data_IF_493891122621
#
_entry.id   IF_493891122621
#
_cell.length_a   1.000
_cell.length_b   1.000
_cell.length_c   1.000
_cell.angle_alpha   90.00
_cell.angle_beta   90.00
_cell.angle_gamma   90.00
#
_symmetry.space_group_name_H-M   'P 1'
#
loop_
_entity.id
_entity.type
_entity.pdbx_description
1 polymer ?
#
# COMPACT_ATOMS: atom_id res chain seq x y z
N UNK A 1 -61.01 46.79 -33.14
CA UNK A 1 -60.38 45.94 -33.46
C UNK A 1 -59.49 45.47 -32.37
N UNK A 2 -59.56 44.78 -31.42
CA UNK A 2 -58.59 45.33 -30.23
C UNK A 2 -57.85 43.67 -30.19
N UNK A 3 -56.28 43.96 -30.18
CA UNK A 3 -55.61 42.47 -29.63
C UNK A 3 -55.93 41.74 -28.36
N UNK A 4 -56.58 40.33 -28.77
CA UNK A 4 -55.97 39.77 -27.28
C UNK A 4 -54.87 39.03 -27.19
N UNK A 5 -54.32 39.60 -26.00
CA UNK A 5 -53.74 39.10 -25.51
C UNK A 5 -53.67 37.61 -24.83
N UNK A 6 -53.59 36.82 -25.07
CA UNK A 6 -53.58 35.42 -24.25
C UNK A 6 -52.18 35.26 -23.35
N UNK A 7 -52.39 35.00 -22.14
CA UNK A 7 -51.11 34.35 -21.82
C UNK A 7 -50.28 33.34 -21.54
N UNK A 8 -48.90 33.04 -22.29
CA UNK A 8 -48.78 31.90 -22.12
C UNK A 8 -47.95 31.58 -20.92
N UNK A 9 -48.81 30.19 -20.62
CA UNK A 9 -48.48 29.61 -19.14
C UNK A 9 -46.98 28.72 -19.38
N UNK A 10 -46.24 29.31 -18.68
CA UNK A 10 -44.77 28.41 -18.88
C UNK A 10 -45.11 27.43 -17.75
N UNK A 11 -45.34 26.34 -18.03
CA UNK A 11 -45.17 25.37 -17.40
C UNK A 11 -43.87 25.03 -16.82
N UNK A 12 -43.27 25.23 -16.37
CA UNK A 12 -41.79 24.77 -15.12
C UNK A 12 -41.72 23.50 -15.02
N UNK A 13 -41.63 22.61 -16.12
CA UNK A 13 -41.24 21.20 -16.02
C UNK A 13 -40.09 21.34 -14.91
N UNK A 14 -40.33 20.45 -13.59
CA UNK A 14 -39.25 20.09 -12.58
C UNK A 14 -38.38 19.69 -13.50
N UNK A 15 -36.90 20.39 -13.18
CA UNK A 15 -35.92 19.38 -13.88
C UNK A 15 -35.47 18.03 -13.24
N UNK A 16 -35.59 16.88 -13.82
CA UNK A 16 -35.09 15.35 -13.51
C UNK A 16 -34.46 15.14 -12.63
N UNK A 17 -33.43 16.22 -12.46
CA UNK A 17 -32.14 15.72 -11.47
C UNK A 17 -33.26 16.52 -9.94
N UNK A 18 -33.85 17.32 -9.91
CA UNK A 18 -34.86 17.40 -8.67
C UNK A 18 -35.82 17.15 -7.96
N UNK A 19 -36.28 15.38 -8.59
CA UNK A 19 -37.12 14.55 -8.43
C UNK A 19 -36.24 14.08 -7.27
N UNK A 20 -37.37 13.82 -6.02
CA UNK A 20 -36.45 13.22 -4.81
C UNK A 20 -36.46 11.99 -5.00
N UNK A 21 -37.17 11.05 -5.73
CA UNK A 21 -36.10 9.70 -5.86
C UNK A 21 -34.93 9.26 -6.58
N UNK A 22 -34.66 10.44 -7.47
CA UNK A 22 -33.51 10.57 -8.63
C UNK A 22 -32.34 10.81 -7.55
N UNK A 23 -32.36 11.95 -6.71
CA UNK A 23 -31.87 12.44 -5.98
C UNK A 23 -31.45 11.43 -4.83
N UNK A 24 -31.86 10.71 -4.68
CA UNK A 24 -32.32 9.67 -3.48
C UNK A 24 -31.34 8.53 -3.35
N UNK A 25 -31.64 7.95 -5.32
CA UNK A 25 -30.70 7.18 -5.86
C UNK A 25 -28.90 7.47 -5.95
N UNK A 26 -29.18 8.74 -6.45
CA UNK A 26 -27.94 9.10 -6.36
C UNK A 26 -26.85 9.32 -5.22
N UNK A 27 -27.85 9.35 -4.33
CA UNK A 27 -26.87 9.72 -3.10
C UNK A 27 -26.98 8.19 -2.44
N UNK A 28 -27.33 6.96 -2.18
CA UNK A 28 -27.45 5.74 -2.01
C UNK A 28 -26.20 5.42 -2.84
N UNK A 29 -25.92 5.59 -4.20
CA UNK A 29 -25.29 5.43 -4.81
C UNK A 29 -23.62 5.22 -4.87
N UNK A 30 -23.79 7.19 -4.24
CA UNK A 30 -22.47 7.78 -3.99
C UNK A 30 -22.20 7.37 -3.10
N UNK A 31 -23.27 7.03 -1.64
CA UNK A 31 -22.57 6.40 -0.15
C UNK A 31 -21.57 4.87 -0.90
N UNK A 32 -22.43 4.12 -1.18
CA UNK A 32 -21.79 3.17 -1.56
C UNK A 32 -20.66 3.05 -2.16
N UNK A 33 -20.69 3.55 -3.23
CA UNK A 33 -19.01 4.10 -3.89
C UNK A 33 -18.10 4.59 -2.37
N UNK A 34 -18.42 5.43 -2.20
CA UNK A 34 -17.29 6.04 -1.02
C UNK A 34 -17.30 4.83 0.02
N UNK A 35 -17.95 3.96 0.84
CA UNK A 35 -18.12 2.91 1.49
C UNK A 35 -16.99 1.88 0.61
N UNK A 36 -17.49 1.45 -0.43
CA UNK A 36 -16.73 0.85 -1.35
C UNK A 36 -15.15 1.16 -1.29
N UNK A 37 -14.60 2.24 -1.65
CA UNK A 37 -13.63 2.77 -1.46
C UNK A 37 -12.44 2.57 -0.54
N UNK A 38 -13.75 3.39 1.10
CA UNK A 38 -12.85 3.19 2.05
C UNK A 38 -13.03 1.16 2.60
N UNK A 39 -13.64 0.65 2.18
CA UNK A 39 -13.17 -0.80 2.35
C UNK A 39 -12.23 -1.30 1.64
N UNK A 40 -11.73 -1.29 0.64
CA UNK A 40 -11.28 -1.34 -0.29
C UNK A 40 -9.68 -0.59 -0.04
N UNK A 41 -9.43 0.12 0.29
CA UNK A 41 -8.27 1.05 0.24
C UNK A 41 -7.70 1.69 1.56
N UNK A 42 -8.55 2.05 2.53
CA UNK A 42 -8.30 2.31 3.93
C UNK A 42 -8.06 1.37 5.03
N UNK A 43 -9.44 0.11 5.23
CA UNK A 43 -8.99 -0.80 5.84
C UNK A 43 -7.86 -1.79 6.12
N UNK A 44 -7.06 -1.90 4.97
CA UNK A 44 -6.25 -3.00 4.62
C UNK A 44 -4.61 -2.29 4.97
N UNK A 45 -4.74 -1.14 5.13
CA UNK A 45 -4.03 0.00 5.48
C UNK A 45 -3.89 0.23 7.17
N UNK A 46 -4.79 0.02 7.71
CA UNK A 46 -5.30 0.33 9.22
C UNK A 46 -4.73 -1.08 9.86
N UNK A 47 -5.24 -1.90 9.24
CA UNK A 47 -5.42 -3.31 10.04
C UNK A 47 -4.21 -3.88 9.83
N UNK A 48 -2.89 -3.94 9.04
CA UNK A 48 -1.48 -4.43 8.63
C UNK A 48 -0.24 -3.57 9.18
N UNK A 49 -0.60 -2.82 10.50
CA UNK A 49 0.70 -2.51 11.54
C UNK A 49 2.14 -3.12 11.26
N UNK A 50 2.04 -4.64 11.15
CA UNK A 50 3.11 -5.59 11.71
C UNK A 50 3.47 -6.17 10.20
N UNK A 51 3.31 -5.80 9.09
CA UNK A 51 4.07 -6.21 8.10
C UNK A 51 4.17 -7.40 7.53
N UNK A 52 2.75 -8.94 7.85
CA UNK A 52 2.85 -10.02 7.95
C UNK A 52 2.32 -10.33 6.62
N UNK A 53 1.58 -9.98 5.65
CA UNK A 53 1.63 -10.28 4.26
C UNK A 53 3.26 -10.13 3.77
N UNK A 54 4.05 -9.22 3.79
CA UNK A 54 4.99 -8.91 3.07
C UNK A 54 6.30 -10.01 3.72
N UNK A 55 5.67 -10.66 4.87
CA UNK A 55 6.96 -12.16 5.25
C UNK A 55 6.18 -13.34 4.28
N UNK A 56 5.49 -13.16 3.74
CA UNK A 56 4.98 -13.98 2.91
C UNK A 56 4.93 -14.10 1.40
N UNK A 57 5.46 -12.95 1.10
CA UNK A 57 5.58 -12.58 -0.34
C UNK A 57 7.40 -12.46 -0.47
N UNK A 58 8.01 -12.82 0.89
CA UNK A 58 9.44 -13.10 0.87
C UNK A 58 10.16 -11.62 0.36
N UNK A 59 9.52 -10.79 0.93
CA UNK A 59 10.26 -9.09 0.55
C UNK A 59 10.70 -8.66 1.51
N UNK A 60 12.39 -9.03 2.34
CA UNK A 60 12.86 -8.26 3.19
C UNK A 60 12.74 -6.37 3.21
N UNK A 61 12.27 -6.00 3.79
CA UNK A 61 12.00 -4.92 3.71
C UNK A 61 12.58 -4.02 5.21
N UNK A 62 13.24 -2.69 4.85
CA UNK A 62 13.92 -1.83 5.38
C UNK A 62 12.84 -1.52 6.51
N UNK A 63 13.72 -1.58 8.13
CA UNK A 63 13.08 -1.73 9.24
C UNK A 63 12.74 -2.54 10.01
N UNK A 64 12.91 -4.15 9.08
CA UNK A 64 12.68 -5.41 9.68
C UNK A 64 13.45 -5.52 10.97
N UNK A 65 13.84 -6.47 11.93
CA UNK A 65 14.30 -7.20 12.97
C UNK A 65 15.21 -8.40 12.20
N UNK A 66 16.41 -8.45 12.62
CA UNK A 66 17.17 -9.68 12.40
C UNK A 66 16.49 -10.94 12.21
N UNK A 67 15.63 -11.59 13.57
CA UNK A 67 14.95 -12.22 13.63
C UNK A 67 13.94 -12.71 12.64
N UNK A 68 13.26 -11.38 12.12
CA UNK A 68 12.12 -11.63 11.25
C UNK A 68 12.40 -11.45 9.57
N UNK A 69 13.78 -11.74 9.75
CA UNK A 69 14.32 -11.56 8.18
C UNK A 69 15.24 -12.82 7.66
N UNK A 70 15.55 -13.52 9.35
CA UNK A 70 16.31 -15.06 9.32
C UNK A 70 14.63 -15.70 8.78
N UNK A 71 13.75 -15.20 9.42
CA UNK A 71 12.48 -16.40 9.23
C UNK A 71 11.58 -16.19 7.87
N UNK A 72 11.93 -15.14 7.55
CA UNK A 72 11.60 -15.17 5.82
C UNK A 72 12.62 -15.52 4.62
N UNK A 73 14.27 -15.41 4.73
CA UNK A 73 14.74 -15.42 3.94
C UNK A 73 15.84 -16.87 4.44
N UNK A 74 15.74 -17.34 5.69
CA UNK A 74 17.08 -17.88 6.55
C UNK A 74 17.99 -17.63 6.72
N UNK A 75 18.88 -18.22 6.71
CA UNK A 75 20.18 -18.12 7.23
C UNK A 75 21.47 -17.34 6.22
N UNK A 76 21.86 -16.62 6.34
CA UNK A 76 22.81 -15.80 4.99
C UNK A 76 23.89 -17.00 5.42
N UNK A 77 24.48 -16.91 4.28
CA UNK A 77 25.83 -17.44 3.72
C UNK A 77 26.86 -16.77 4.39
N UNK A 78 26.97 -16.07 4.66
CA UNK A 78 28.16 -14.80 4.80
C UNK A 78 27.75 -13.86 6.46
N UNK A 79 28.28 -13.80 7.70
CA UNK A 79 27.52 -12.76 7.96
C UNK A 79 28.75 -11.81 8.76
N UNK A 80 29.06 -10.36 8.52
CA UNK A 80 30.19 -9.65 8.93
C UNK A 80 29.70 -8.83 9.93
N UNK A 81 29.99 -9.06 10.90
CA UNK A 81 29.90 -8.05 12.59
C UNK A 81 30.98 -6.53 11.96
N UNK A 82 30.72 -5.52 12.05
CA UNK A 82 31.42 -4.73 12.56
C UNK A 82 31.00 -3.81 13.37
N UNK A 83 31.74 -2.35 13.71
CA UNK A 83 31.46 -1.36 14.84
C UNK A 83 31.87 -0.03 14.28
N UNK A 84 31.01 1.06 13.88
CA UNK A 84 31.37 2.39 13.37
C UNK A 84 32.24 3.01 14.27
N UNK A 85 32.79 4.01 13.78
CA UNK A 85 33.62 4.90 15.22
C UNK A 85 32.79 5.23 16.14
N UNK A 86 31.59 5.43 16.17
CA UNK A 86 30.63 5.98 16.82
C UNK A 86 29.91 4.85 18.19
N UNK A 87 30.74 3.94 17.68
CA UNK A 87 30.05 2.28 18.18
C UNK A 87 28.93 1.66 17.88
N UNK A 88 28.53 2.06 16.67
CA UNK A 88 27.45 1.75 16.32
C UNK A 88 27.49 0.29 15.77
N UNK A 89 26.60 -0.44 16.31
CA UNK A 89 27.19 -2.16 15.73
C UNK A 89 26.43 -2.22 14.15
N UNK A 90 26.75 -2.57 13.31
CA UNK A 90 26.90 -2.94 12.22
C UNK A 90 27.18 -4.52 11.77
N UNK A 91 25.92 -4.83 11.10
CA UNK A 91 26.14 -5.98 10.31
C UNK A 91 25.52 -6.14 8.94
N UNK A 92 26.80 -6.46 7.84
CA UNK A 92 26.43 -7.04 6.92
C UNK A 92 26.41 -8.43 6.69
N UNK A 93 25.02 -8.82 5.99
CA UNK A 93 24.58 -10.63 6.06
C UNK A 93 24.78 -10.74 4.03
N UNK A 94 25.24 -11.23 3.47
CA UNK A 94 25.58 -11.92 2.59
C UNK A 94 24.64 -13.01 2.14
N UNK A 95 23.79 -12.95 1.19
CA UNK A 95 23.13 -14.28 0.57
C UNK A 95 23.47 -14.43 -0.62
N UNK A 96 23.85 -15.67 -1.07
CA UNK A 96 24.42 -16.43 -2.38
C UNK A 96 23.17 -17.17 -2.70
N UNK A 97 22.12 -16.51 -3.99
CA UNK A 97 21.29 -17.44 -4.95
C UNK A 97 21.86 -17.38 -6.07
N UNK A 98 21.95 -19.16 -6.05
CA UNK A 98 22.27 -20.00 -7.72
C UNK A 98 21.03 -19.50 -8.54
N UNK A 99 21.70 -19.64 -9.74
CA UNK A 99 20.70 -19.21 -10.57
C UNK A 99 21.02 -20.28 -11.77
N UNK A 100 22.25 -20.72 -11.98
CA UNK A 100 22.88 -21.98 -12.64
C UNK A 100 24.12 -22.24 -12.15
N UNK A 101 24.43 -23.74 -12.28
CA UNK A 101 25.43 -23.65 -12.00
C UNK A 101 27.55 -23.30 -11.85
N UNK A 102 27.16 -22.22 -12.95
CA UNK A 102 27.78 -21.25 -13.04
C UNK A 102 27.96 -19.45 -12.69
N UNK A 103 26.62 -19.51 -12.14
CA UNK A 103 26.21 -17.90 -12.29
C UNK A 103 25.65 -17.82 -10.84
N UNK A 104 26.06 -17.37 -9.74
CA UNK A 104 26.21 -16.67 -8.48
C UNK A 104 25.56 -15.63 -8.47
N UNK A 105 24.30 -14.98 -7.80
CA UNK A 105 24.18 -13.54 -7.54
C UNK A 105 24.40 -13.58 -5.96
N UNK A 106 25.04 -12.46 -5.64
CA UNK A 106 25.18 -11.61 -4.24
C UNK A 106 24.07 -10.77 -4.14
N UNK A 107 23.39 -11.15 -2.65
CA UNK A 107 22.08 -10.36 -2.21
C UNK A 107 23.00 -9.68 -0.79
N UNK A 108 23.34 -8.29 -0.42
CA UNK A 108 23.51 -8.32 0.66
C UNK A 108 22.55 -7.29 1.13
N UNK A 109 22.70 -7.38 2.87
CA UNK A 109 21.98 -6.60 3.61
C UNK A 109 22.62 -6.17 4.44
N UNK A 110 22.03 -4.67 4.60
CA UNK A 110 22.58 -4.10 5.71
C UNK A 110 21.64 -3.94 7.02
N UNK A 111 22.12 -3.74 8.37
CA UNK A 111 22.06 -3.89 9.37
C UNK A 111 22.39 -2.81 10.38
N UNK A 112 21.78 -2.24 11.08
CA UNK A 112 22.39 -1.34 12.09
C UNK A 112 21.28 -1.39 13.48
N UNK A 113 22.12 -1.72 14.63
CA UNK A 113 21.38 -1.89 15.78
C UNK A 113 20.35 -2.98 15.81
N UNK A 114 20.57 -4.16 14.83
CA UNK A 114 19.83 -4.97 14.80
C UNK A 114 18.36 -4.72 13.76
N UNK A 115 18.40 -3.52 13.55
CA UNK A 115 16.93 -2.91 12.22
C UNK A 115 17.60 -3.00 11.09
N UNK A 116 17.32 -3.40 10.10
CA UNK A 116 17.61 -3.56 8.70
C UNK A 116 17.50 -2.24 7.96
N UNK A 117 18.69 -1.91 7.52
CA UNK A 117 18.49 -0.70 6.89
C UNK A 117 18.19 -0.31 5.54
N UNK A 118 18.17 -1.91 4.52
CA UNK A 118 18.05 -1.94 3.46
C UNK A 118 19.31 -2.62 3.04
N UNK A 119 19.18 -3.48 1.74
CA UNK A 119 19.70 -4.39 0.47
C UNK A 119 20.09 -3.90 -0.79
N UNK A 120 20.85 -4.78 -1.01
CA UNK A 120 21.57 -4.59 -2.56
C UNK A 120 21.94 -5.78 -3.80
N UNK A 121 21.02 -5.34 -4.74
CA UNK A 121 21.11 -6.67 -5.51
C UNK A 121 21.97 -6.99 -6.78
#
# INVERSE_FOLDING_TARGET
MSPSNSPTTHTSSTPWICRRPVRLTLYVLLGAFALWMLGWGIIPRLMDPTFEQHVEDKAVMAGMSREQVMKAWGSPYQMNVSYTEKGIRREEWVYEDWIDSSTIKHRYLYFEEGKLLGGWY
#
